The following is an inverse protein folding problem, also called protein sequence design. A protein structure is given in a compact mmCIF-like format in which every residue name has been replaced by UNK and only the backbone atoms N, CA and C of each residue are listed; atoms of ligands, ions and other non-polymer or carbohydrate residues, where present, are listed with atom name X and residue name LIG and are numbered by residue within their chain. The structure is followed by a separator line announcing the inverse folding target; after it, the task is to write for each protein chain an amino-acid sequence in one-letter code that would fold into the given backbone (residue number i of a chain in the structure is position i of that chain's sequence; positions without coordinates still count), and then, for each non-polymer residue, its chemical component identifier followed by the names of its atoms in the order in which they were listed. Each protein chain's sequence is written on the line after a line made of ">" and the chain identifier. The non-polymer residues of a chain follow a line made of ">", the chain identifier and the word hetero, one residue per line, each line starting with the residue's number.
data_IF_846232764304
#
_entry.id   IF_846232764304
#
_cell.length_a   1.000
_cell.length_b   1.000
_cell.length_c   1.000
_cell.angle_alpha   90.00
_cell.angle_beta   90.00
_cell.angle_gamma   90.00
#
_symmetry.space_group_name_H-M   'P 1'
#
loop_
_entity.id
_entity.type
_entity.pdbx_description
1 polymer ?
#
# COMPACT_ATOMS: atom_id res chain seq x y z
N UNK A 1 -9.78 33.81 48.95
CA UNK A 1 -8.64 33.03 47.96
C UNK A 1 -9.40 33.96 46.59
N UNK A 2 -9.07 34.34 45.36
CA UNK A 2 -9.79 35.30 44.34
C UNK A 2 -11.10 35.17 44.45
N UNK A 3 -12.38 35.92 44.22
CA UNK A 3 -13.50 35.44 43.82
C UNK A 3 -13.40 34.31 42.78
N UNK A 4 -12.87 34.15 41.52
CA UNK A 4 -12.90 33.33 40.29
C UNK A 4 -12.27 31.94 40.96
N UNK A 5 -11.59 32.13 41.95
CA UNK A 5 -11.10 30.67 42.34
C UNK A 5 -11.78 30.10 43.76
N UNK A 6 -13.23 30.66 44.38
CA UNK A 6 -14.06 30.22 45.22
C UNK A 6 -15.02 29.92 43.94
N UNK A 7 -15.68 30.42 43.13
CA UNK A 7 -16.78 29.89 42.48
C UNK A 7 -15.96 28.50 41.66
N UNK A 8 -14.76 28.57 41.48
CA UNK A 8 -13.97 27.77 40.60
C UNK A 8 -14.02 26.14 41.70
N UNK A 9 -13.43 26.39 43.18
CA UNK A 9 -13.92 25.40 44.34
C UNK A 9 -15.42 24.91 44.33
N UNK A 10 -16.36 25.79 44.53
CA UNK A 10 -18.04 25.39 44.64
C UNK A 10 -18.20 24.61 43.22
N UNK A 11 -18.35 25.10 41.98
CA UNK A 11 -18.15 24.04 40.47
C UNK A 11 -17.70 22.70 40.99
N UNK A 12 -16.08 22.74 41.42
CA UNK A 12 -15.41 21.41 42.12
C UNK A 12 -16.34 20.12 42.99
N UNK A 13 -16.27 21.29 43.90
CA UNK A 13 -17.27 20.04 44.75
C UNK A 13 -18.75 19.66 44.18
N UNK A 14 -19.12 19.90 43.40
CA UNK A 14 -20.13 19.48 42.31
C UNK A 14 -20.38 18.73 41.68
N UNK A 15 -18.73 18.66 40.97
CA UNK A 15 -17.88 18.09 39.54
C UNK A 15 -17.20 18.22 39.44
N UNK A 16 -16.19 16.70 40.55
CA UNK A 16 -15.00 17.10 40.11
C UNK A 16 -14.08 16.88 38.76
N UNK A 17 -14.84 16.44 37.93
CA UNK A 17 -14.93 16.22 36.43
C UNK A 17 -14.68 17.42 35.59
N UNK A 18 -15.00 18.71 35.86
CA UNK A 18 -14.97 20.05 35.38
C UNK A 18 -13.81 20.43 35.09
N UNK A 19 -13.24 20.65 33.44
CA UNK A 19 -12.08 20.71 32.73
C UNK A 19 -11.39 22.39 33.27
N UNK A 20 -12.80 23.04 33.67
CA UNK A 20 -12.37 25.15 33.57
C UNK A 20 -12.14 25.04 35.12
N UNK A 21 -12.63 24.59 35.86
CA UNK A 21 -12.86 24.80 37.22
C UNK A 21 -11.49 23.76 37.97
N UNK A 22 -11.10 22.66 37.74
CA UNK A 22 -10.04 21.91 37.34
C UNK A 22 -8.83 22.97 37.08
N UNK A 23 -8.88 23.23 36.00
CA UNK A 23 -7.52 24.10 35.45
C UNK A 23 -7.56 25.43 36.76
N UNK A 24 -8.29 26.55 36.38
CA UNK A 24 -8.63 27.55 37.03
C UNK A 24 -7.48 27.18 38.91
N UNK A 25 -8.07 26.60 39.51
CA UNK A 25 -7.89 25.81 40.46
C UNK A 25 -6.26 25.51 40.63
N UNK A 26 -5.78 24.37 39.64
CA UNK A 26 -4.60 23.91 39.39
C UNK A 26 -3.35 25.10 39.17
N UNK A 27 -4.25 26.48 38.33
CA UNK A 27 -3.01 27.38 37.92
C UNK A 27 -3.06 28.58 39.39
N UNK A 28 -3.90 28.34 40.52
CA UNK A 28 -3.93 28.95 41.58
C UNK A 28 -2.77 28.40 42.56
N UNK A 29 -3.24 26.86 42.53
CA UNK A 29 -2.30 26.45 43.51
C UNK A 29 -1.10 26.52 42.82
N UNK A 30 -0.36 26.27 41.67
CA UNK A 30 0.97 26.53 40.99
C UNK A 30 1.63 28.09 41.46
N UNK A 31 0.94 28.94 41.97
CA UNK A 31 1.09 29.93 42.48
C UNK A 31 1.42 30.64 43.87
N UNK A 32 0.68 29.40 44.52
CA UNK A 32 0.64 29.32 46.26
C UNK A 32 1.89 28.14 46.81
N UNK A 33 2.09 27.40 46.08
CA UNK A 33 2.71 25.81 46.96
C UNK A 33 4.15 25.95 46.03
N UNK A 34 5.17 26.02 46.68
CA UNK A 34 6.28 26.15 46.41
C UNK A 34 7.05 25.28 45.25
N UNK A 35 7.05 23.93 45.29
CA UNK A 35 7.22 22.72 44.80
C UNK A 35 6.33 23.21 43.23
N UNK A 36 5.32 23.19 42.87
CA UNK A 36 4.12 23.17 42.25
C UNK A 36 4.60 24.69 41.11
N UNK A 37 5.13 25.71 41.90
CA UNK A 37 5.86 26.95 41.42
C UNK A 37 6.52 26.76 40.68
N UNK A 38 7.70 25.88 41.16
CA UNK A 38 8.75 25.75 40.50
C UNK A 38 8.67 24.51 39.41
N UNK A 39 7.82 23.85 39.55
CA UNK A 39 7.15 22.93 37.96
C UNK A 39 6.85 23.84 37.26
N UNK A 40 6.02 24.70 37.37
CA UNK A 40 5.02 25.10 36.53
C UNK A 40 6.42 26.60 35.71
N UNK A 41 7.46 26.86 36.51
CA UNK A 41 8.47 27.65 35.55
C UNK A 41 8.68 26.98 35.02
N UNK A 42 9.40 25.70 35.13
CA UNK A 42 10.22 25.04 34.30
C UNK A 42 9.23 24.24 33.31
N UNK A 43 7.92 24.36 33.33
CA UNK A 43 6.90 23.84 32.18
C UNK A 43 6.93 24.89 31.37
N UNK A 44 6.63 26.49 31.74
CA UNK A 44 6.87 27.19 31.25
C UNK A 44 7.87 27.68 30.11
N UNK A 45 8.95 27.43 30.79
CA UNK A 45 9.91 27.65 30.06
C UNK A 45 10.35 26.42 28.99
N UNK A 46 10.30 24.98 29.09
CA UNK A 46 9.96 24.04 28.24
C UNK A 46 9.10 24.31 26.82
N UNK A 47 7.76 24.97 27.56
CA UNK A 47 6.84 25.10 26.22
C UNK A 47 7.23 26.70 25.78
N UNK A 48 8.03 27.39 26.33
CA UNK A 48 8.58 28.35 25.54
C UNK A 48 9.76 27.70 24.63
N UNK A 49 10.73 26.69 24.71
CA UNK A 49 11.26 26.24 23.90
C UNK A 49 11.14 24.98 22.88
N UNK A 50 9.90 24.96 22.97
CA UNK A 50 8.86 24.17 22.31
C UNK A 50 9.43 23.97 20.84
N UNK A 51 9.44 23.09 20.10
CA UNK A 51 9.89 23.31 18.26
C UNK A 51 7.97 23.88 18.07
N UNK A 52 7.93 25.01 17.75
CA UNK A 52 6.77 25.50 16.82
C UNK A 52 5.75 24.09 16.36
N UNK A 53 5.02 23.59 16.17
CA UNK A 53 4.26 23.15 15.98
C UNK A 53 3.96 23.45 14.46
N UNK A 54 4.07 22.93 13.37
CA UNK A 54 4.00 23.19 12.31
C UNK A 54 2.81 23.30 12.36
N UNK A 55 2.01 24.44 12.08
CA UNK A 55 0.88 25.11 11.61
C UNK A 55 0.46 25.23 9.92
N UNK A 56 0.14 23.96 9.77
CA UNK A 56 -0.44 23.98 7.99
C UNK A 56 -1.47 24.68 8.52
N UNK A 57 -1.61 25.76 7.25
CA UNK A 57 -2.86 26.48 7.39
C UNK A 57 -3.58 25.44 6.39
N UNK A 58 -4.44 24.54 6.74
CA UNK A 58 -5.12 24.14 5.82
C UNK A 58 -6.43 24.64 5.10
N UNK A 59 -6.48 24.40 4.11
CA UNK A 59 -8.10 24.57 3.65
C UNK A 59 -9.13 23.49 4.09
N UNK A 60 -9.90 23.68 4.97
CA UNK A 60 -10.94 22.95 5.61
C UNK A 60 -12.22 23.20 4.53
N UNK A 61 -12.79 21.90 3.81
CA UNK A 61 -14.01 22.38 3.05
C UNK A 61 -15.41 21.96 4.54
N UNK A 62 -16.09 23.37 4.62
CA UNK A 62 -17.31 22.96 5.94
C UNK A 62 -18.35 23.01 4.74
N UNK A 63 -19.38 22.38 5.30
CA UNK A 63 -20.76 23.31 4.97
C UNK A 63 -21.04 24.07 5.35
N UNK A 64 -21.78 24.68 4.23
CA UNK A 64 -21.83 25.80 4.27
C UNK A 64 -23.03 25.74 5.02
N UNK A 65 -23.64 26.45 6.38
CA UNK A 65 -24.78 26.36 6.67
C UNK A 65 -25.33 27.97 7.13
N UNK A 66 -24.73 29.19 6.40
CA UNK A 66 -25.02 30.17 6.01
C UNK A 66 -25.39 30.01 4.69
N UNK A 67 -26.68 30.52 3.80
CA UNK A 67 -26.78 31.02 2.29
C UNK A 67 -26.19 29.03 1.29
N UNK A 68 -26.80 27.96 1.95
CA UNK A 68 -26.05 26.88 1.23
C UNK A 68 -26.89 27.01 -0.39
N UNK A 69 -26.22 26.42 -1.41
CA UNK A 69 -25.89 26.65 -2.58
C UNK A 69 -27.26 25.75 -2.89
N UNK A 70 -28.40 26.25 -3.73
CA UNK A 70 -29.44 25.38 -4.31
C UNK A 70 -29.13 24.72 -5.51
N UNK A 71 -28.87 23.37 -5.98
CA UNK A 71 -28.95 22.41 -7.02
C UNK A 71 -29.70 22.22 -7.80
N UNK A 72 -29.76 22.52 -9.41
CA UNK A 72 -30.86 21.83 -9.98
C UNK A 72 -30.73 20.65 -10.60
N UNK A 73 -31.73 20.07 -10.89
CA UNK A 73 -31.03 19.14 -12.15
C UNK A 73 -30.91 19.88 -13.89
N UNK A 74 -30.15 19.08 -14.64
CA UNK A 74 -29.60 19.87 -15.88
C UNK A 74 -30.07 19.09 -16.98
N UNK A 75 -31.02 19.77 -17.78
CA UNK A 75 -31.47 19.40 -18.97
C UNK A 75 -30.23 18.14 -20.00
N UNK A 76 -30.92 16.70 -19.87
CA UNK A 76 -29.96 15.74 -20.34
C UNK A 76 -28.10 16.09 -20.03
N UNK A 77 -27.97 16.45 -18.53
CA UNK A 77 -26.89 17.01 -18.20
C UNK A 77 -26.26 18.24 -19.07
N UNK A 78 -26.39 18.62 -19.82
CA UNK A 78 -25.91 20.20 -19.77
C UNK A 78 -25.89 21.21 -18.40
N UNK A 79 -24.49 21.85 -18.70
CA UNK A 79 -24.80 22.37 -16.94
C UNK A 79 -24.53 23.46 -17.63
N UNK A 80 -25.12 24.21 -18.83
CA UNK A 80 -25.63 25.77 -19.37
C UNK A 80 -27.05 25.68 -19.04
N UNK A 81 -27.46 24.52 -18.95
CA UNK A 81 -29.15 24.20 -19.00
C UNK A 81 -30.01 23.82 -17.97
N UNK A 82 -29.40 24.55 -16.36
CA UNK A 82 -30.50 23.76 -15.02
C UNK A 82 -31.48 24.71 -15.37
N UNK A 83 -32.76 23.42 -14.91
CA UNK A 83 -33.65 23.21 -14.26
C UNK A 83 -34.52 24.08 -13.35
N UNK A 84 -34.37 25.14 -13.51
CA UNK A 84 -34.69 26.42 -11.99
C UNK A 84 -36.06 25.74 -11.37
N UNK A 85 -36.85 24.79 -12.09
CA UNK A 85 -37.88 25.02 -11.30
C UNK A 85 -38.01 23.71 -10.58
N UNK A 86 -36.91 23.25 -10.65
CA UNK A 86 -37.11 21.89 -9.56
C UNK A 86 -35.50 21.81 -9.32
N UNK A 87 -35.35 21.91 -7.97
CA UNK A 87 -34.55 22.43 -6.95
C UNK A 87 -33.82 20.69 -6.98
N UNK A 88 -33.04 19.91 -7.37
CA UNK A 88 -32.17 18.53 -6.60
C UNK A 88 -32.08 18.42 -5.20
N UNK A 89 -33.04 17.64 -4.91
CA UNK A 89 -32.90 17.09 -3.37
C UNK A 89 -32.07 15.57 -3.35
N UNK A 90 -31.16 16.20 -2.52
CA UNK A 90 -29.85 14.85 -2.04
C UNK A 90 -30.88 13.48 -1.75
N UNK A 91 -30.44 12.40 -2.18
CA UNK A 91 -31.19 11.35 -2.47
C UNK A 91 -30.08 10.18 -2.30
N UNK A 92 -30.61 9.00 -2.35
CA UNK A 92 -30.00 7.72 -2.71
C UNK A 92 -30.86 7.10 -3.89
N UNK A 93 -29.68 5.81 -4.48
CA UNK A 93 -30.56 4.78 -5.08
C UNK A 93 -32.35 4.37 -4.76
N UNK A 94 -33.49 4.57 -6.03
CA UNK A 94 -34.41 4.13 -5.19
C UNK A 94 -34.84 2.74 -5.16
N UNK A 95 -33.79 1.43 -5.09
CA UNK A 95 -33.82 0.16 -4.64
C UNK A 95 -33.26 0.19 -3.24
N UNK A 96 -32.63 0.86 -2.58
CA UNK A 96 -31.93 1.39 -1.29
C UNK A 96 -32.94 1.99 -0.29
N UNK A 97 -32.42 2.06 1.10
CA UNK A 97 -33.53 2.68 1.77
C UNK A 97 -32.91 4.06 1.79
N UNK A 98 -33.63 5.06 1.73
CA UNK A 98 -33.60 6.71 1.53
C UNK A 98 -32.75 6.88 2.48
N UNK A 99 -31.51 7.80 2.46
CA UNK A 99 -31.12 8.75 2.66
C UNK A 99 -31.75 9.63 3.52
N UNK A 100 -32.02 9.47 5.17
CA UNK A 100 -32.75 10.42 6.18
C UNK A 100 -31.52 11.54 6.63
N UNK A 101 -31.63 12.52 7.33
CA UNK A 101 -31.33 13.00 8.26
C UNK A 101 -31.52 12.91 9.86
N UNK A 102 -30.40 12.48 10.62
CA UNK A 102 -29.99 11.99 11.52
C UNK A 102 -31.05 12.18 12.40
N UNK A 103 -31.13 13.67 12.77
CA UNK A 103 -32.72 14.57 13.25
C UNK A 103 -34.05 14.43 12.86
N UNK A 104 -34.37 13.10 12.41
CA UNK A 104 -35.69 12.86 11.84
C UNK A 104 -36.75 13.76 11.21
N UNK A 105 -35.81 15.30 11.12
CA UNK A 105 -36.55 16.42 10.80
C UNK A 105 -37.18 16.20 9.43
N UNK A 106 -38.12 16.34 8.74
CA UNK A 106 -38.90 16.47 7.42
C UNK A 106 -38.23 17.76 6.64
N UNK A 107 -38.20 18.58 7.39
CA UNK A 107 -37.89 19.74 6.63
C UNK A 107 -36.04 20.05 6.71
N UNK A 108 -35.85 19.32 6.96
CA UNK A 108 -33.79 18.92 7.18
C UNK A 108 -33.78 18.51 5.77
N UNK A 109 -32.49 18.64 5.01
CA UNK A 109 -31.96 17.84 3.79
C UNK A 109 -30.49 17.32 4.78
N UNK A 110 -30.66 15.95 4.19
CA UNK A 110 -29.00 14.67 4.93
C UNK A 110 -28.02 15.65 4.71
N UNK A 111 -27.46 15.55 5.33
CA UNK A 111 -25.91 16.48 4.94
C UNK A 111 -25.10 15.51 4.92
N UNK A 112 -23.72 15.35 4.71
CA UNK A 112 -22.34 14.58 4.31
C UNK A 112 -22.43 13.23 5.59
N UNK A 113 -22.77 13.88 6.79
CA UNK A 113 -22.60 12.88 7.68
C UNK A 113 -23.57 12.06 7.57
N UNK A 114 -24.88 12.29 7.53
CA UNK A 114 -25.78 11.26 7.44
C UNK A 114 -25.84 10.53 6.25
N UNK A 115 -25.02 10.63 4.88
CA UNK A 115 -24.49 10.09 3.96
C UNK A 115 -23.27 8.81 4.31
N UNK A 116 -22.73 9.30 4.94
CA UNK A 116 -21.26 8.79 5.74
C UNK A 116 -21.85 7.36 6.79
N UNK A 117 -23.42 7.70 7.83
CA UNK A 117 -23.79 6.90 8.46
C UNK A 117 -24.59 5.95 7.55
N UNK A 118 -25.23 6.25 6.60
CA UNK A 118 -25.49 5.61 5.79
C UNK A 118 -24.73 4.69 4.83
N UNK A 119 -24.14 5.26 4.57
CA UNK A 119 -22.99 4.19 3.52
C UNK A 119 -22.78 2.89 4.23
N UNK A 120 -22.68 2.76 5.71
CA UNK A 120 -22.61 1.99 6.58
C UNK A 120 -23.47 1.36 7.32
N UNK A 121 -24.77 1.54 7.29
CA UNK A 121 -25.53 1.21 7.84
C UNK A 121 -25.74 -0.46 7.64
N UNK A 122 -26.82 -0.99 8.93
CA UNK A 122 -27.03 -2.35 7.99
C UNK A 122 -28.04 -2.54 7.16
N UNK A 123 -28.78 -1.47 6.80
CA UNK A 123 -29.77 -1.53 6.18
C UNK A 123 -29.58 -1.46 4.93
N UNK A 124 -28.20 -1.10 4.34
CA UNK A 124 -27.05 -0.94 3.44
C UNK A 124 -26.34 -2.04 2.85
N UNK A 125 -26.72 -2.52 1.65
CA UNK A 125 -26.28 -4.13 1.44
C UNK A 125 -24.86 -4.46 0.86
N UNK A 126 -24.76 -2.56 -0.12
CA UNK A 126 -23.82 -2.86 -1.07
C UNK A 126 -22.53 -2.61 -0.72
N UNK A 127 -22.62 -1.54 0.67
CA UNK A 127 -21.27 -1.25 0.91
C UNK A 127 -20.16 -2.19 1.34
N UNK A 128 -20.47 -3.57 2.16
CA UNK A 128 -19.71 -4.81 2.39
C UNK A 128 -19.84 -5.26 1.45
N UNK A 129 -20.39 -5.64 0.39
CA UNK A 129 -20.51 -6.24 -0.98
C UNK A 129 -19.61 -5.84 -1.70
N UNK A 130 -19.63 -4.41 -1.82
CA UNK A 130 -18.31 -3.73 -2.58
C UNK A 130 -16.85 -4.32 -2.21
N UNK A 131 -16.86 -3.58 -0.63
CA UNK A 131 -15.48 -3.85 0.39
C UNK A 131 -15.29 -4.96 0.33
N UNK A 132 -16.13 -6.10 0.23
CA UNK A 132 -15.73 -7.77 0.05
C UNK A 132 -14.80 -8.07 -0.95
N UNK A 133 -16.42 -7.64 -2.32
CA UNK A 133 -15.56 -7.94 -3.87
C UNK A 133 -14.05 -7.55 -3.84
N UNK A 134 -13.67 -6.21 -3.33
CA UNK A 134 -12.35 -5.46 -3.57
C UNK A 134 -11.59 -6.42 -2.79
N UNK A 135 -11.71 -6.75 -1.78
CA UNK A 135 -10.54 -7.67 -0.70
C UNK A 135 -10.39 -8.62 -1.59
N UNK A 136 -11.30 -9.73 -2.28
CA UNK A 136 -11.50 -10.96 -2.62
C UNK A 136 -10.31 -10.79 -4.19
N UNK A 137 -10.87 -9.59 -4.97
CA UNK A 137 -10.17 -9.21 -6.15
C UNK A 137 -8.76 -9.33 -5.92
N UNK A 138 -8.41 -8.28 -4.93
CA UNK A 138 -6.41 -8.22 -4.16
C UNK A 138 -6.23 -9.46 -4.19
N UNK A 139 -6.75 -10.84 -3.59
CA UNK A 139 -6.44 -12.03 -3.12
C UNK A 139 -6.44 -13.13 -4.27
N UNK A 140 -7.34 -12.56 -4.92
CA UNK A 140 -7.60 -13.84 -6.20
C UNK A 140 -6.94 -13.18 -7.65
N UNK A 141 -7.33 -11.82 -7.66
CA UNK A 141 -6.77 -11.08 -8.98
C UNK A 141 -8.04 -10.83 -9.88
N UNK A 142 -9.18 -11.63 -9.39
CA UNK A 142 -10.51 -11.27 -10.11
C UNK A 142 -11.65 -11.13 -8.80
N UNK A 143 -12.47 -9.90 -8.77
CA UNK A 143 -13.66 -10.12 -7.93
C UNK A 143 -14.81 -11.69 -8.23
N UNK A 144 -15.61 -11.47 -7.58
CA UNK A 144 -16.72 -12.26 -7.49
C UNK A 144 -17.63 -12.13 -7.90
N UNK A 145 -17.17 -10.48 -8.68
CA UNK A 145 -18.34 -9.71 -9.51
C UNK A 145 -16.92 -8.91 -10.14
N UNK A 146 -16.34 -9.57 -11.56
CA UNK A 146 -15.66 -8.84 -12.17
C UNK A 146 -15.65 -7.15 -12.24
N UNK A 147 -16.79 -6.98 -12.77
CA UNK A 147 -16.70 -5.64 -12.94
C UNK A 147 -16.41 -4.89 -11.50
N UNK A 148 -15.34 -4.51 -10.94
CA UNK A 148 -15.84 -4.08 -9.84
C UNK A 148 -15.60 -3.06 -9.27
N UNK A 149 -16.06 -2.22 -10.24
CA UNK A 149 -16.89 -0.59 -10.22
C UNK A 149 -18.56 -0.20 -10.66
N UNK A 150 -18.79 -1.83 -10.78
CA UNK A 150 -20.22 -1.42 -11.63
C UNK A 150 -20.60 -2.82 -11.35
N UNK A 151 -21.73 -2.69 -9.88
CA UNK A 151 -22.50 -3.30 -9.31
C UNK A 151 -23.92 -3.53 -9.73
N UNK A 152 -24.25 -2.52 -10.26
CA UNK A 152 -25.53 -2.46 -10.92
C UNK A 152 -25.84 -3.18 -12.65
N UNK A 153 -26.97 -2.87 -13.23
CA UNK A 153 -27.62 -3.84 -14.08
C UNK A 153 -26.74 -4.01 -15.65
N UNK A 154 -25.60 -3.14 -15.66
CA UNK A 154 -24.12 -2.99 -16.39
C UNK A 154 -23.37 -3.93 -16.11
N UNK A 155 -23.15 -4.35 -15.00
CA UNK A 155 -22.07 -5.14 -14.57
C UNK A 155 -22.60 -6.64 -14.53
N UNK A 156 -21.20 -7.31 -14.48
CA UNK A 156 -21.48 -8.76 -14.04
C UNK A 156 -21.99 -9.45 -13.15
N UNK A 157 -22.98 -10.28 -13.12
CA UNK A 157 -23.52 -11.17 -11.77
C UNK A 157 -22.43 -11.29 -11.32
N UNK A 158 -22.52 -11.72 -9.43
CA UNK A 158 -21.61 -12.42 -8.75
C UNK A 158 -21.77 -14.10 -9.35
N UNK A 159 -20.52 -14.26 -9.48
CA UNK A 159 -20.11 -15.96 -9.79
C UNK A 159 -20.77 -16.89 -8.60
N UNK A 160 -20.57 -16.33 -7.39
CA UNK A 160 -21.07 -17.13 -6.03
C UNK A 160 -21.74 -16.24 -5.16
N UNK A 161 -22.85 -15.61 -5.43
CA UNK A 161 -24.10 -14.54 -4.93
C UNK A 161 -23.64 -15.40 -3.16
N UNK A 162 -24.82 -16.51 -3.04
CA UNK A 162 -24.59 -16.66 -1.88
C UNK A 162 -22.98 -16.83 -0.52
N UNK A 163 -21.65 -16.34 -1.16
CA UNK A 163 -20.94 -15.97 -0.83
C UNK A 163 -19.97 -15.26 -0.40
N UNK A 164 -20.73 -14.23 -1.70
CA UNK A 164 -20.62 -13.07 -1.40
C UNK A 164 -21.38 -12.15 -0.11
N UNK A 165 -22.85 -12.81 -0.01
CA UNK A 165 -23.45 -12.17 0.63
C UNK A 165 -23.41 -12.84 2.34
N UNK A 166 -22.60 -13.96 2.38
CA UNK A 166 -21.96 -14.28 3.67
C UNK A 166 -20.66 -13.95 3.86
N UNK A 167 -20.03 -13.16 2.63
CA UNK A 167 -18.72 -12.23 3.36
C UNK A 167 -19.23 -11.11 3.86
N UNK A 168 -20.07 -10.66 2.86
CA UNK A 168 -20.21 -9.37 3.02
C UNK A 168 -21.14 -9.41 5.06
N UNK A 169 -21.89 -10.28 5.25
CA UNK A 169 -22.47 -10.25 6.63
C UNK A 169 -21.43 -10.36 7.63
N UNK A 170 -20.70 -11.53 6.98
CA UNK A 170 -19.40 -11.85 7.97
C UNK A 170 -18.26 -10.64 8.36
N UNK A 171 -18.21 -9.49 7.58
CA UNK A 171 -17.29 -8.29 7.22
C UNK A 171 -18.09 -7.55 8.33
N UNK A 172 -18.69 -7.30 8.10
CA UNK A 172 -19.78 -6.12 9.63
C UNK A 172 -19.77 -6.82 10.75
N UNK A 173 -19.99 -7.93 10.66
CA UNK A 173 -19.74 -8.91 12.03
C UNK A 173 -17.89 -8.72 12.83
N UNK A 174 -17.44 -9.17 12.17
CA UNK A 174 -16.18 -8.36 11.98
C UNK A 174 -15.73 -7.05 12.19
N UNK A 175 -16.83 -6.82 12.23
CA UNK A 175 -16.40 -4.84 13.13
C UNK A 175 -16.16 -4.38 12.12
N UNK A 176 -15.60 -4.69 10.43
CA UNK A 176 -15.04 -3.77 9.27
C UNK A 176 -13.67 -4.16 9.62
N UNK A 177 -13.22 -5.00 10.09
CA UNK A 177 -11.89 -5.29 10.43
C UNK A 177 -11.01 -6.23 8.99
N UNK A 178 -10.93 -5.15 8.16
CA UNK A 178 -9.93 -5.79 6.74
C UNK A 178 -9.16 -6.84 7.55
N UNK A 179 -8.30 -6.99 8.27
CA UNK A 179 -7.36 -7.75 9.06
C UNK A 179 -8.59 -9.26 9.20
N UNK A 180 -9.47 -8.98 10.16
CA UNK A 180 -10.13 -10.45 10.08
C UNK A 180 -10.92 -10.66 8.78
N UNK A 181 -11.04 -9.90 8.11
CA UNK A 181 -11.82 -10.15 6.80
C UNK A 181 -10.67 -11.25 6.05
N UNK A 182 -9.70 -10.59 5.57
CA UNK A 182 -8.50 -11.23 4.73
C UNK A 182 -7.52 -12.49 5.72
N UNK A 183 -7.66 -12.89 7.22
CA UNK A 183 -7.63 -13.54 7.24
C UNK A 183 -8.71 -14.75 7.33
N UNK A 184 -10.29 -14.57 7.45
CA UNK A 184 -11.15 -15.52 6.87
C UNK A 184 -10.94 -16.14 5.67
N UNK A 185 -10.56 -15.24 4.68
CA UNK A 185 -10.31 -15.61 3.24
C UNK A 185 -9.02 -16.24 2.91
N UNK A 186 -7.84 -15.81 3.85
CA UNK A 186 -6.51 -16.66 3.12
C UNK A 186 -6.45 -17.50 3.98
N UNK A 187 -7.62 -18.36 4.96
CA UNK A 187 -7.58 -19.33 5.72
C UNK A 187 -8.36 -20.62 5.36
N UNK A 188 -9.31 -20.40 4.43
CA UNK A 188 -10.16 -20.94 3.02
C UNK A 188 -9.68 -22.19 2.71
N UNK A 189 -9.86 -23.22 2.69
CA UNK A 189 -9.96 -24.21 2.07
C UNK A 189 -9.73 -23.52 0.30
N UNK A 190 -10.60 -22.72 -0.11
CA UNK A 190 -10.59 -22.26 -1.56
C UNK A 190 -9.24 -21.34 -1.57
N UNK A 191 -9.04 -20.85 -0.74
CA UNK A 191 -7.77 -19.94 -1.39
C UNK A 191 -6.36 -20.67 -1.04
N UNK A 192 -6.26 -21.35 -0.15
CA UNK A 192 -4.73 -22.72 0.11
C UNK A 192 -4.72 -23.81 -1.16
N UNK A 193 -5.62 -23.79 -2.21
CA UNK A 193 -5.92 -24.77 -3.33
C UNK A 193 -4.60 -24.51 -4.18
N UNK A 194 -4.03 -25.22 -4.92
CA UNK A 194 -2.89 -24.93 -5.63
C UNK A 194 -2.90 -24.08 -7.01
N UNK A 195 -2.54 -23.48 -7.37
CA UNK A 195 -2.71 -22.66 -8.70
C UNK A 195 -1.89 -23.24 -9.84
N UNK A 196 -1.69 -25.07 -9.66
CA UNK A 196 -1.53 -25.89 -10.94
C UNK A 196 -3.14 -26.01 -11.92
N UNK A 197 -2.54 -25.77 -12.68
CA UNK A 197 -3.57 -25.40 -13.76
C UNK A 197 -3.69 -26.71 -14.60
N UNK A 198 -4.28 -28.20 -14.26
CA UNK A 198 -4.28 -29.44 -15.06
C UNK A 198 -4.93 -29.08 -16.58
N UNK A 199 -4.65 -29.92 -17.86
CA UNK A 199 -5.18 -29.25 -19.15
C UNK A 199 -6.84 -29.85 -18.82
N UNK A 200 -7.10 -30.56 -18.32
CA UNK A 200 -8.66 -30.41 -17.89
C UNK A 200 -9.67 -29.42 -17.45
N UNK A 201 -8.68 -28.84 -16.13
CA UNK A 201 -9.38 -27.64 -15.64
C UNK A 201 -9.36 -26.52 -16.52
N UNK A 202 -8.04 -26.23 -17.60
CA UNK A 202 -8.24 -25.48 -18.16
C UNK A 202 -9.27 -25.70 -19.23
N UNK A 203 -9.26 -26.59 -19.18
CA UNK A 203 -10.43 -26.64 -20.60
C UNK A 203 -12.00 -26.18 -20.20
N UNK A 204 -12.56 -27.37 -19.24
CA UNK A 204 -13.38 -26.74 -18.36
C UNK A 204 -13.78 -25.45 -17.44
N UNK A 205 -12.79 -25.36 -17.15
CA UNK A 205 -13.29 -23.16 -16.70
C UNK A 205 -11.84 -22.45 -17.03
N UNK A 206 -11.57 -22.51 -18.22
CA UNK A 206 -10.56 -21.52 -18.69
C UNK A 206 -10.30 -20.07 -17.43
N UNK A 207 -11.39 -19.69 -17.51
CA UNK A 207 -11.59 -18.20 -16.59
C UNK A 207 -11.45 -18.30 -14.87
N UNK A 208 -11.34 -19.62 -14.65
CA UNK A 208 -11.19 -20.05 -13.50
C UNK A 208 -12.14 -19.32 -12.46
N UNK A 209 -13.48 -19.10 -13.22
CA UNK A 209 -14.92 -18.66 -12.45
C UNK A 209 -15.63 -19.32 -11.55
N UNK A 210 -15.05 -20.82 -11.44
CA UNK A 210 -15.72 -21.87 -10.50
C UNK A 210 -14.47 -22.09 -9.45
N UNK A 211 -13.18 -21.09 -9.22
CA UNK A 211 -12.49 -21.21 -8.47
C UNK A 211 -11.74 -22.78 -7.57
N UNK A 212 -11.86 -23.44 -9.04
CA UNK A 212 -11.09 -24.60 -8.95
C UNK A 212 -9.79 -25.09 -8.72
N UNK A 213 -9.11 -23.53 -8.51
CA UNK A 213 -7.38 -23.56 -8.26
C UNK A 213 -6.97 -22.18 -7.81
N UNK A 214 -6.40 -21.91 -7.38
CA UNK A 214 -5.81 -20.50 -7.00
C UNK A 214 -5.11 -19.50 -8.51
N UNK A 215 -5.24 -18.42 -8.63
CA UNK A 215 -4.95 -17.81 -9.43
C UNK A 215 -3.51 -17.02 -9.61
N UNK A 216 -2.62 -17.04 -10.51
CA UNK A 216 -1.39 -16.61 -10.72
C UNK A 216 -2.04 -15.61 -10.98
N UNK A 217 -0.65 -14.58 -10.10
CA UNK A 217 -1.04 -13.07 -9.91
C UNK A 217 0.24 -12.27 -9.97
N UNK A 218 0.31 -11.28 -11.47
CA UNK A 218 1.26 -10.62 -11.40
C UNK A 218 1.64 -9.72 -10.52
N UNK A 219 2.76 -9.51 -9.97
CA UNK A 219 2.94 -8.49 -8.62
C UNK A 219 2.82 -7.12 -9.11
N UNK A 220 2.29 -6.07 -7.93
CA UNK A 220 2.45 -4.81 -8.41
C UNK A 220 3.91 -3.97 -8.64
N UNK A 221 3.68 -3.02 -9.48
CA UNK A 221 5.06 -2.31 -9.55
C UNK A 221 5.90 -2.26 -8.53
N UNK A 222 5.26 -1.68 -7.11
CA UNK A 222 5.82 -1.04 -5.48
C UNK A 222 6.10 -2.61 -4.92
N UNK A 223 5.22 -3.27 -5.61
CA UNK A 223 5.56 -4.90 -4.87
C UNK A 223 6.78 -5.54 -5.43
N UNK A 224 6.95 -5.07 -6.74
CA UNK A 224 7.87 -5.80 -7.58
C UNK A 224 9.28 -5.34 -6.80
N UNK A 225 9.77 -4.24 -6.62
CA UNK A 225 10.92 -3.56 -6.20
C UNK A 225 11.33 -4.09 -4.98
N UNK A 226 9.83 -4.09 -3.68
CA UNK A 226 9.34 -4.69 -2.34
C UNK A 226 10.41 -5.80 -2.24
N UNK A 227 10.19 -6.73 -3.05
CA UNK A 227 10.20 -8.37 -3.50
C UNK A 227 11.80 -8.72 -3.39
N UNK A 228 12.78 -7.68 -4.62
CA UNK A 228 13.70 -8.17 -5.03
C UNK A 228 14.46 -7.55 -3.37
N UNK A 229 14.29 -6.13 -3.30
CA UNK A 229 14.41 -5.99 -1.60
C UNK A 229 14.73 -6.65 -0.31
N UNK A 230 13.48 -7.56 -0.64
CA UNK A 230 13.11 -8.32 0.65
C UNK A 230 14.39 -9.58 0.48
N UNK A 231 14.31 -10.41 -0.76
CA UNK A 231 15.47 -11.73 -1.03
C UNK A 231 16.53 -11.28 -0.71
N UNK A 232 16.95 -9.55 -0.88
CA UNK A 232 18.89 -9.45 -1.18
C UNK A 232 18.91 -9.03 0.46
N UNK A 233 17.98 -8.77 1.28
CA UNK A 233 18.11 -8.43 2.90
C UNK A 233 18.28 -6.92 2.90
N UNK A 234 18.13 -6.13 1.54
CA UNK A 234 18.27 -4.46 1.80
C UNK A 234 17.24 -3.67 2.63
N UNK A 235 15.85 -4.82 2.00
CA UNK A 235 14.71 -3.73 2.52
C UNK A 235 15.04 -3.06 3.74
N UNK A 236 14.15 -1.57 3.92
CA UNK A 236 14.14 -1.18 4.96
C UNK A 236 12.62 -1.07 5.73
N UNK A 237 12.88 -2.07 7.14
CA UNK A 237 11.12 -2.15 7.82
C UNK A 237 10.98 -1.11 8.00
N UNK A 238 11.07 0.52 8.04
CA UNK A 238 10.64 1.14 8.69
C UNK A 238 9.53 1.60 8.21
N UNK A 239 8.13 2.21 9.32
CA UNK A 239 7.05 2.72 9.02
C UNK A 239 7.18 4.15 9.64
N UNK A 240 6.19 4.77 8.75
CA UNK A 240 6.01 6.33 8.65
C UNK A 240 6.98 7.22 7.98
N UNK A 241 6.78 8.27 8.45
CA UNK A 241 7.84 9.21 8.12
C UNK A 241 7.42 10.00 6.26
N UNK A 242 8.16 11.20 5.97
CA UNK A 242 8.29 11.39 4.58
C UNK A 242 8.03 10.18 3.76
N UNK A 243 7.68 10.96 2.61
CA UNK A 243 8.18 10.03 1.09
C UNK A 243 9.27 10.19 1.01
N UNK A 244 10.42 9.14 0.22
CA UNK A 244 11.80 8.64 -0.25
C UNK A 244 11.57 9.08 -1.69
N UNK A 245 13.42 8.71 -1.86
CA UNK A 245 13.81 9.32 -3.46
C UNK A 245 14.21 7.91 -3.87
N UNK A 246 13.97 7.02 -4.54
CA UNK A 246 14.98 6.19 -4.81
C UNK A 246 16.12 6.76 -6.15
N UNK A 247 16.91 5.71 -6.35
CA UNK A 247 17.90 6.34 -7.41
C UNK A 247 16.73 6.52 -9.02
N UNK A 248 17.10 7.13 -9.45
CA UNK A 248 16.77 7.61 -11.06
C UNK A 248 18.22 8.07 -11.96
N UNK A 249 17.85 7.77 -12.92
CA UNK A 249 19.11 8.13 -14.07
C UNK A 249 18.60 9.94 -13.97
N UNK A 250 19.87 10.52 -13.88
CA UNK A 250 20.08 11.95 -14.09
C UNK A 250 19.68 12.83 -15.29
N UNK A 251 19.28 11.93 -16.95
CA UNK A 251 18.97 12.27 -17.54
C UNK A 251 17.31 12.41 -17.65
N UNK A 252 16.71 10.82 -17.23
CA UNK A 252 15.65 10.79 -16.73
C UNK A 252 14.91 12.07 -15.64
N UNK A 253 15.31 12.49 -14.56
CA UNK A 253 15.33 13.35 -13.77
C UNK A 253 15.09 14.62 -14.41
N UNK A 254 16.19 15.13 -14.81
CA UNK A 254 16.60 16.40 -15.85
C UNK A 254 15.31 16.79 -16.26
N UNK A 255 14.59 15.63 -17.50
CA UNK A 255 13.46 15.70 -18.19
C UNK A 255 12.43 16.08 -17.46
N UNK A 256 12.04 15.51 -16.84
CA UNK A 256 10.77 15.25 -15.79
C UNK A 256 10.91 15.64 -14.43
N UNK A 257 11.58 16.27 -14.07
CA UNK A 257 11.50 17.51 -12.74
C UNK A 257 12.49 18.53 -13.06
N UNK A 258 13.02 19.35 -14.12
CA UNK A 258 13.13 20.67 -14.62
C UNK A 258 12.34 21.71 -13.44
N UNK A 259 12.87 22.90 -13.29
CA UNK A 259 12.46 23.85 -12.92
C UNK A 259 12.06 24.01 -11.75
N UNK A 260 11.06 23.27 -11.31
CA UNK A 260 10.72 23.09 -9.81
C UNK A 260 10.82 22.26 -8.83
N UNK A 261 11.50 21.33 -9.31
CA UNK A 261 11.74 20.33 -7.90
C UNK A 261 12.92 19.20 -8.17
N UNK A 262 13.98 18.95 -7.88
CA UNK A 262 15.12 18.85 -7.75
C UNK A 262 14.81 16.79 -7.10
N UNK A 263 15.52 15.56 -7.86
CA UNK A 263 15.20 14.54 -7.37
C UNK A 263 16.35 14.42 -6.57
N UNK A 264 16.67 14.60 -5.58
CA UNK A 264 17.97 13.91 -4.96
C UNK A 264 17.61 12.79 -3.70
N UNK A 265 18.28 11.86 -4.90
CA UNK A 265 18.16 10.39 -4.20
C UNK A 265 18.53 10.29 -2.47
N UNK A 266 17.45 9.83 -1.91
CA UNK A 266 17.64 9.01 -0.54
C UNK A 266 18.72 8.39 -0.32
N UNK A 267 19.38 8.51 0.81
CA UNK A 267 20.73 7.83 1.65
C UNK A 267 20.40 6.61 2.70
N UNK A 268 21.63 5.70 2.52
CA UNK A 268 21.17 4.69 3.68
C UNK A 268 19.91 3.76 3.63
N UNK A 269 19.57 3.74 4.70
CA UNK A 269 18.22 2.73 4.96
C UNK A 269 16.98 3.28 4.12
N UNK A 270 17.00 4.53 3.77
CA UNK A 270 15.55 5.49 2.97
C UNK A 270 16.17 5.50 1.69
N UNK A 271 16.18 5.08 0.85
CA UNK A 271 16.83 4.64 -0.29
C UNK A 271 16.19 3.02 -0.39
N UNK A 272 16.55 2.40 0.61
CA UNK A 272 15.60 0.90 -0.10
C UNK A 272 14.00 0.82 1.29
N UNK A 273 13.55 1.70 1.39
CA UNK A 273 12.38 1.90 1.78
C UNK A 273 10.77 1.17 1.07
N UNK A 274 9.88 0.53 1.06
CA UNK A 274 9.17 0.28 0.78
C UNK A 274 8.54 0.79 -0.58
N UNK A 275 8.19 0.40 -1.62
CA UNK A 275 7.37 1.29 -2.58
C UNK A 275 6.25 2.39 -2.12
N UNK A 276 5.75 2.32 -1.65
CA UNK A 276 4.65 2.47 -0.91
C UNK A 276 4.86 4.22 -0.42
N UNK A 277 6.70 4.17 0.06
CA UNK A 277 6.66 5.25 0.59
C UNK A 277 7.97 6.29 -0.61
N UNK A 278 7.71 5.94 -1.64
CA UNK A 278 8.44 6.58 -3.07
C UNK A 278 7.55 7.72 -3.18
N UNK A 279 8.32 8.74 -3.32
CA UNK A 279 7.80 9.95 -3.54
C UNK A 279 7.02 9.91 -5.23
N UNK A 280 5.99 10.31 -5.05
CA UNK A 280 4.78 10.01 -6.36
C UNK A 280 4.41 11.75 -6.84
N UNK A 281 5.25 11.92 -7.84
CA UNK A 281 5.20 13.44 -8.43
C UNK A 281 3.22 13.03 -9.86
N UNK A 282 2.31 13.51 -9.58
CA UNK A 282 1.25 12.87 -10.32
C UNK A 282 1.50 13.10 -12.41
N UNK A 283 2.46 13.94 -12.41
CA UNK A 283 2.56 13.99 -13.93
C UNK A 283 3.73 13.32 -14.23
N UNK A 284 4.87 12.80 -13.38
CA UNK A 284 5.82 12.37 -13.54
C UNK A 284 6.29 11.13 -12.51
N UNK A 285 5.86 10.28 -12.59
CA UNK A 285 5.57 8.94 -11.69
C UNK A 285 7.53 8.66 -11.97
N UNK A 286 7.98 7.92 -10.98
CA UNK A 286 9.07 6.79 -10.90
C UNK A 286 9.30 5.90 -12.03
N UNK A 287 10.16 5.89 -13.42
CA UNK A 287 10.07 5.17 -13.92
C UNK A 287 9.61 3.81 -14.53
N UNK A 288 10.63 2.91 -13.15
CA UNK A 288 10.24 1.47 -12.33
C UNK A 288 8.67 1.24 -12.45
N UNK A 289 8.16 2.37 -11.77
CA UNK A 289 6.51 2.46 -11.65
C UNK A 289 5.93 2.11 -13.06
N UNK A 290 5.97 3.47 -13.59
CA UNK A 290 5.67 3.27 -15.00
C UNK A 290 5.78 2.22 -15.99
N UNK A 291 6.96 1.30 -16.06
CA UNK A 291 7.49 0.07 -16.35
C UNK A 291 6.44 -0.72 -16.10
N UNK A 292 6.33 -1.39 -14.64
CA UNK A 292 5.55 -2.19 -14.33
C UNK A 292 3.78 -1.82 -14.37
N UNK A 293 3.37 -1.17 -14.96
CA UNK A 293 1.69 -1.09 -15.19
C UNK A 293 1.38 0.03 -14.13
N UNK A 294 2.12 0.55 -13.07
CA UNK A 294 1.49 1.52 -12.00
C UNK A 294 0.22 2.53 -12.76
N UNK A 295 -0.72 2.87 -12.51
CA UNK A 295 -1.72 3.76 -12.87
C UNK A 295 -1.27 4.83 -12.62
N UNK A 296 -2.14 5.51 -13.89
CA UNK A 296 -2.58 6.92 -13.69
C UNK A 296 -2.96 7.88 -12.75
N UNK A 297 -2.14 8.38 -12.42
CA UNK A 297 -2.76 8.95 -11.01
C UNK A 297 -3.82 10.20 -11.33
N UNK A 298 -3.83 10.47 -12.50
CA UNK A 298 -4.86 11.79 -12.72
C UNK A 298 -6.42 11.08 -13.26
N UNK A 299 -5.81 9.39 -13.36
CA UNK A 299 -7.38 8.65 -13.52
C UNK A 299 -8.07 8.20 -12.27
N UNK A 300 -9.04 7.87 -12.04
CA UNK A 300 -9.52 6.28 -11.42
C UNK A 300 -9.30 4.84 -11.47
N UNK A 301 -8.41 4.41 -10.62
CA UNK A 301 -8.05 3.13 -10.75
C UNK A 301 -8.65 1.86 -10.18
N UNK A 302 -9.81 1.28 -10.69
CA UNK A 302 -9.95 0.55 -9.99
C UNK A 302 -9.91 -0.91 -9.76
N UNK A 303 -9.33 -1.67 -10.67
CA UNK A 303 -8.52 -2.71 -11.48
C UNK A 303 -7.54 -1.89 -12.01
N UNK A 304 -6.29 -2.91 -11.33
CA UNK A 304 -4.62 -2.48 -12.47
C UNK A 304 -4.83 -3.50 -13.08
N UNK A 305 -4.32 -2.94 -14.50
CA UNK A 305 -3.60 -3.96 -15.32
C UNK A 305 -2.00 -4.32 -15.05
N UNK A 306 -2.03 -5.72 -15.39
CA UNK A 306 -0.66 -5.91 -15.93
C UNK A 306 -0.05 -6.33 -17.22
N UNK A 307 0.72 -6.02 -17.71
CA UNK A 307 1.38 -6.29 -18.98
C UNK A 307 2.40 -7.32 -18.33
N UNK A 308 2.78 -8.31 -19.60
CA UNK A 308 3.58 -9.19 -19.69
C UNK A 308 4.98 -8.94 -20.88
N UNK A 309 5.73 -7.84 -20.59
CA UNK A 309 6.71 -7.28 -21.44
C UNK A 309 8.05 -7.86 -21.29
N UNK A 310 8.75 -7.54 -22.62
CA UNK A 310 10.04 -7.95 -22.89
C UNK A 310 10.58 -6.83 -22.13
N UNK A 311 10.53 -5.58 -21.84
CA UNK A 311 10.69 -4.88 -21.83
C UNK A 311 11.20 -4.54 -20.03
N UNK A 312 10.07 -5.09 -19.56
CA UNK A 312 9.65 -5.27 -17.90
C UNK A 312 11.03 -6.42 -17.51
N UNK A 313 11.00 -7.51 -18.15
CA UNK A 313 12.04 -8.57 -18.23
C UNK A 313 13.51 -7.82 -18.24
N UNK A 314 14.13 -7.13 -19.14
CA UNK A 314 15.08 -6.40 -19.61
C UNK A 314 15.35 -5.25 -18.68
N UNK A 315 14.38 -4.59 -17.67
CA UNK A 315 13.94 -3.54 -16.52
C UNK A 315 14.83 -4.42 -15.34
N UNK A 316 14.41 -5.46 -15.06
CA UNK A 316 14.47 -6.09 -13.63
C UNK A 316 15.80 -7.01 -13.89
N UNK A 317 16.46 -6.89 -14.67
CA UNK A 317 18.02 -7.22 -15.26
C UNK A 317 18.90 -6.04 -15.34
N UNK A 318 18.61 -4.83 -15.56
CA UNK A 318 19.13 -3.65 -15.95
C UNK A 318 19.17 -2.49 -14.73
N UNK A 319 18.27 -2.68 -14.92
CA UNK A 319 17.98 -1.40 -13.90
C UNK A 319 18.66 -1.06 -12.13
N UNK A 320 18.77 -0.15 -12.00
CA UNK A 320 20.14 -0.05 -11.15
C UNK A 320 19.19 -0.98 -9.35
N UNK A 321 18.29 -0.87 -9.13
CA UNK A 321 18.16 -1.51 -7.60
C UNK A 321 17.94 -2.82 -7.84
N UNK A 322 17.63 -3.44 -9.03
CA UNK A 322 17.09 -4.75 -9.24
C UNK A 322 19.09 -5.80 -9.46
N UNK A 323 19.99 -4.74 -9.92
CA UNK A 323 20.92 -5.15 -9.74
C UNK A 323 21.96 -4.64 -9.08
N UNK A 324 21.73 -3.64 -7.80
CA UNK A 324 22.18 -4.01 -6.70
C UNK A 324 21.71 -5.17 -5.68
N UNK A 325 20.39 -5.22 -5.86
CA UNK A 325 19.19 -6.29 -5.49
C UNK A 325 20.24 -7.91 -5.96
N UNK A 326 20.68 -8.00 -7.16
CA UNK A 326 21.05 -9.47 -6.87
C UNK A 326 23.07 -8.95 -6.14
N UNK A 327 23.35 -7.97 -6.13
CA UNK A 327 24.88 -7.83 -5.92
C UNK A 327 25.08 -8.42 -4.39
N UNK A 328 23.39 -7.40 -3.57
CA UNK A 328 23.55 -7.45 -2.22
C UNK A 328 23.23 -9.29 -2.01
N UNK A 329 21.96 -9.70 -3.23
CA UNK A 329 22.04 -11.32 -2.74
C UNK A 329 23.07 -12.23 -2.69
N UNK A 330 23.68 -11.99 -3.79
CA UNK A 330 25.21 -12.83 -4.04
C UNK A 330 26.05 -12.70 -2.52
N UNK A 331 26.32 -11.32 -2.21
CA UNK A 331 27.15 -11.15 -0.87
C UNK A 331 26.52 -11.45 0.55
N UNK A 332 25.26 -12.06 0.50
CA UNK A 332 24.67 -12.41 1.45
C UNK A 332 24.92 -14.07 1.69
N UNK A 333 24.69 -14.53 0.92
CA UNK A 333 24.66 -16.01 0.39
C UNK A 333 25.98 -16.31 0.27
N UNK A 334 26.88 -15.72 -0.04
CA UNK A 334 28.67 -16.18 -0.25
C UNK A 334 29.11 -15.80 1.20
N UNK A 335 28.38 -15.09 2.37
CA UNK A 335 28.69 -14.87 3.90
C UNK A 335 27.98 -16.18 4.62
N UNK A 336 26.30 -16.17 4.19
CA UNK A 336 26.00 -17.15 5.07
C UNK A 336 26.98 -18.85 4.97
N UNK A 337 27.08 -19.18 6.15
CA UNK A 337 27.64 -20.98 6.30
C UNK A 337 26.69 -21.83 5.63
N UNK A 338 27.29 -22.13 4.35
CA UNK A 338 26.58 -23.53 3.67
C UNK A 338 27.41 -24.73 3.61
N UNK A 339 27.33 -26.14 3.79
CA UNK A 339 28.26 -26.68 3.56
C UNK A 339 29.05 -26.86 2.26
N UNK A 340 28.14 -26.56 1.36
CA UNK A 340 28.69 -26.38 -0.67
C UNK A 340 27.32 -25.73 -1.49
N UNK A 341 28.11 -25.53 -2.60
CA UNK A 341 27.01 -24.65 -3.62
C UNK A 341 25.66 -25.08 -3.79
N UNK A 342 25.23 -26.29 -3.72
CA UNK A 342 24.09 -26.81 -3.86
C UNK A 342 22.89 -26.03 -2.42
N UNK A 343 23.71 -26.31 -1.88
CA UNK A 343 22.91 -25.48 -0.15
C UNK A 343 22.96 -24.20 -0.70
N UNK A 344 23.68 -23.61 -0.62
CA UNK A 344 23.79 -22.24 -1.25
C UNK A 344 22.80 -21.92 -1.95
N UNK A 345 22.77 -22.58 -3.46
CA UNK A 345 21.39 -22.49 -4.49
C UNK A 345 20.51 -22.39 -4.05
N UNK A 346 20.17 -23.65 -3.29
CA UNK A 346 18.72 -23.89 -2.42
C UNK A 346 17.96 -22.61 -1.68
N UNK A 347 19.27 -22.14 -0.62
CA UNK A 347 18.70 -21.30 0.31
C UNK A 347 18.24 -20.03 -0.63
N UNK A 348 19.49 -19.72 -2.05
CA UNK A 348 19.30 -18.35 -2.83
C UNK A 348 17.36 -18.80 -3.41
N UNK A 349 17.45 -19.51 -3.97
CA UNK A 349 16.19 -19.90 -4.67
C UNK A 349 14.82 -19.85 -3.27
N UNK A 350 14.79 -20.21 -2.08
CA UNK A 350 14.10 -20.31 -1.60
C UNK A 350 13.70 -18.47 -0.90
N UNK A 351 14.88 -18.06 -0.62
CA UNK A 351 14.86 -16.59 -0.56
C UNK A 351 14.15 -15.78 -1.57
N UNK A 352 14.22 -16.44 -2.93
CA UNK A 352 13.19 -15.40 -4.23
C UNK A 352 12.00 -16.16 -4.28
N UNK A 353 11.23 -17.52 -4.05
CA UNK A 353 10.02 -18.09 -4.58
C UNK A 353 9.90 -19.03 -3.09
N UNK A 354 10.17 -18.82 -2.09
CA UNK A 354 9.58 -19.28 -1.26
C UNK A 354 9.66 -20.91 -0.98
N UNK A 355 10.12 -21.72 -1.92
CA UNK A 355 9.95 -23.25 -2.30
C UNK A 355 11.08 -23.90 -2.44
N UNK A 356 11.68 -25.17 -2.30
CA UNK A 356 13.12 -25.76 -2.25
C UNK A 356 12.63 -25.83 -4.19
N UNK A 357 13.76 -25.71 -4.97
CA UNK A 357 13.97 -26.01 -6.31
C UNK A 357 13.63 -27.44 -6.49
N UNK A 358 13.13 -27.98 -7.53
CA UNK A 358 13.22 -29.04 -8.29
C UNK A 358 14.81 -29.79 -8.57
N UNK A 359 14.89 -30.58 -8.98
CA UNK A 359 16.54 -31.29 -9.29
C UNK A 359 16.90 -30.62 -10.71
N UNK A 360 15.98 -30.42 -11.82
CA UNK A 360 16.48 -29.47 -12.84
C UNK A 360 16.17 -28.49 -12.73
N UNK A 361 15.93 -27.33 -11.93
CA UNK A 361 16.41 -26.20 -11.66
C UNK A 361 17.45 -25.71 -10.91
N UNK A 362 17.78 -26.59 -10.04
CA UNK A 362 18.76 -26.82 -9.32
C UNK A 362 20.06 -27.17 -9.99
N UNK A 363 20.12 -27.90 -10.90
CA UNK A 363 21.06 -28.55 -11.84
C UNK A 363 21.46 -27.48 -12.76
N UNK A 364 20.60 -26.67 -13.21
CA UNK A 364 20.27 -25.92 -14.79
C UNK A 364 21.32 -24.19 -13.52
N UNK A 365 20.73 -24.04 -12.19
CA UNK A 365 21.42 -23.28 -11.71
C UNK A 365 23.07 -22.95 -11.04
N UNK A 366 23.17 -24.71 -10.81
CA UNK A 366 24.67 -25.07 -10.48
C UNK A 366 25.35 -25.04 -11.94
N UNK A 367 24.51 -25.25 -13.27
CA UNK A 367 25.40 -25.28 -14.53
C UNK A 367 25.61 -24.03 -14.85
N UNK A 368 24.50 -22.62 -14.87
CA UNK A 368 24.94 -21.22 -14.66
C UNK A 368 25.90 -20.67 -13.88
N UNK A 369 26.17 -21.11 -12.54
CA UNK A 369 27.22 -20.98 -11.65
C UNK A 369 28.70 -21.40 -12.29
N UNK A 370 29.04 -22.56 -12.77
CA UNK A 370 29.78 -23.21 -13.13
C UNK A 370 30.16 -22.20 -14.61
N UNK A 371 29.28 -22.06 -15.33
CA UNK A 371 29.49 -20.98 -16.51
C UNK A 371 30.31 -19.90 -16.37
N UNK A 372 29.82 -19.11 -15.18
CA UNK A 372 29.78 -17.80 -14.34
C UNK A 372 31.56 -17.93 -13.83
N UNK A 373 31.73 -18.95 -13.79
CA UNK A 373 32.64 -18.92 -12.62
C UNK A 373 34.24 -19.01 -13.42
N UNK A 374 33.67 -19.49 -14.88
CA UNK A 374 34.73 -19.60 -15.88
C UNK A 374 34.65 -18.34 -16.31
N UNK A 375 33.80 -18.00 -16.97
CA UNK A 375 33.89 -16.88 -17.50
C UNK A 375 34.95 -15.67 -16.38
N UNK A 376 34.48 -15.15 -15.38
CA UNK A 376 35.05 -14.16 -14.37
C UNK A 376 36.02 -14.82 -13.90
N UNK A 377 36.96 -15.89 -13.73
CA UNK A 377 38.40 -16.15 -13.72
C UNK A 377 39.15 -15.45 -14.65
N UNK A 378 39.13 -15.74 -16.03
CA UNK A 378 39.65 -14.91 -16.90
C UNK A 378 39.01 -13.38 -17.40
N UNK A 379 38.03 -12.80 -16.56
CA UNK A 379 37.55 -11.18 -16.88
C UNK A 379 37.84 -10.54 -15.38
N UNK A 380 38.37 -10.65 -15.10
CA UNK A 380 38.94 -9.57 -13.80
C UNK A 380 38.19 -8.64 -13.66
N UNK A 381 38.03 -7.68 -14.73
CA UNK A 381 37.89 -6.67 -15.00
C UNK A 381 36.15 -6.14 -14.66
N UNK A 382 35.51 -7.45 -15.51
CA UNK A 382 34.16 -7.16 -15.74
C UNK A 382 33.42 -8.18 -14.25
N UNK A 383 34.20 -8.54 -13.27
CA UNK A 383 34.13 -9.53 -12.19
C UNK A 383 34.25 -7.97 -11.22
N UNK A 384 35.09 -7.45 -11.32
CA UNK A 384 34.51 -6.35 -10.79
C UNK A 384 34.00 -5.05 -10.82
N UNK A 385 33.24 -4.84 -12.08
CA UNK A 385 32.62 -3.84 -11.87
C UNK A 385 31.12 -4.88 -12.16
N UNK A 386 30.91 -6.24 -12.28
CA UNK A 386 29.16 -6.57 -11.77
C UNK A 386 29.06 -6.63 -10.26
N UNK A 387 30.37 -7.46 -9.35
CA UNK A 387 30.33 -7.37 -8.05
C UNK A 387 29.53 -5.49 -7.33
N UNK A 388 30.77 -4.53 -8.04
CA UNK A 388 30.37 -3.29 -7.29
C UNK A 388 30.46 -3.04 -6.07
N UNK A 389 29.81 -2.46 -5.59
CA UNK A 389 29.67 -1.68 -4.20
C UNK A 389 29.44 -3.37 -2.79
N UNK A 390 29.35 -4.13 -3.40
CA UNK A 390 28.55 -5.49 -2.17
C UNK A 390 29.58 -6.37 -2.36
N UNK A 391 30.99 -5.93 -2.25
CA UNK A 391 31.49 -7.20 -3.09
C UNK A 391 31.97 -7.90 -1.25
N UNK A 392 31.63 -9.01 -0.97
CA UNK A 392 32.26 -9.97 0.32
C UNK A 392 33.61 -9.53 0.46
N UNK A 393 33.98 -9.72 1.83
CA UNK A 393 35.45 -9.49 2.07
C UNK A 393 36.42 -10.76 2.28
N UNK A 394 35.39 -11.92 2.49
CA UNK A 394 36.46 -12.82 2.39
C UNK A 394 36.50 -14.09 0.93
N UNK A 395 35.87 -13.32 -0.24
CA UNK A 395 35.88 -13.52 -1.13
C UNK A 395 36.37 -13.14 -2.42
N UNK A 396 37.10 -13.72 -3.65
CA UNK A 396 37.36 -13.00 -4.52
C UNK A 396 36.18 -11.95 -5.26
N UNK A 397 36.69 -11.22 -6.01
CA UNK A 397 36.11 -10.70 -6.96
C UNK A 397 35.19 -11.37 -8.06
N UNK A 398 35.78 -12.81 -8.70
CA UNK A 398 35.14 -13.60 -9.62
C UNK A 398 34.37 -14.38 -8.82
N UNK A 399 34.29 -15.07 -7.73
CA UNK A 399 33.36 -15.53 -6.87
C UNK A 399 31.90 -15.30 -6.71
N UNK A 400 32.41 -13.72 -6.40
CA UNK A 400 31.40 -13.08 -5.81
C UNK A 400 30.72 -12.64 -7.05
N UNK A 401 30.94 -12.10 -8.41
CA UNK A 401 30.27 -12.17 -9.78
C UNK A 401 29.66 -13.00 -10.38
N UNK A 402 30.48 -14.43 -10.09
CA UNK A 402 29.51 -15.94 -10.52
C UNK A 402 28.45 -15.64 -9.87
N UNK A 403 28.34 -15.50 -8.64
CA UNK A 403 27.11 -15.32 -7.47
C UNK A 403 26.14 -14.61 -8.01
N UNK A 404 26.70 -13.24 -8.16
CA UNK A 404 26.20 -12.25 -9.00
C UNK A 404 25.15 -12.29 -10.20
N UNK A 405 25.49 -12.71 -11.00
CA UNK A 405 25.15 -13.34 -12.02
C UNK A 405 24.02 -14.34 -12.00
N UNK A 406 24.34 -15.25 -11.30
CA UNK A 406 23.02 -16.39 -10.20
C UNK A 406 22.20 -15.58 -9.96
N UNK A 407 22.28 -14.81 -8.92
CA UNK A 407 20.95 -14.19 -7.84
C UNK A 407 20.69 -13.40 -9.25
N UNK A 408 20.99 -13.10 -10.27
CA UNK A 408 20.40 -11.68 -11.00
C UNK A 408 19.30 -12.25 -12.02
N UNK A 409 19.42 -13.89 -12.54
CA UNK A 409 18.93 -14.92 -13.31
C UNK A 409 17.60 -15.40 -12.26
N UNK A 410 17.92 -15.89 -11.15
CA UNK A 410 16.81 -15.72 -10.55
C UNK A 410 15.82 -15.03 -9.66
N UNK A 411 16.21 -13.57 -9.51
CA UNK A 411 15.34 -12.25 -9.61
C UNK A 411 14.66 -12.10 -10.46
N UNK A 412 14.84 -12.24 -11.88
CA UNK A 412 14.34 -12.23 -13.18
C UNK A 412 12.85 -13.54 -13.40
N UNK A 413 13.28 -14.84 -12.87
CA UNK A 413 12.39 -15.17 -13.55
C UNK A 413 10.87 -14.96 -12.85
N UNK A 414 10.08 -15.54 -13.96
CA UNK A 414 8.48 -14.71 -14.03
C UNK A 414 7.73 -15.64 -12.87
N UNK A 415 8.50 -16.60 -11.87
CA UNK A 415 7.57 -16.95 -10.95
C UNK A 415 8.08 -16.20 -9.77
N UNK A 416 9.35 -15.45 -9.81
CA UNK A 416 9.77 -14.58 -8.58
C UNK A 416 8.87 -13.06 -8.50
N UNK A 417 8.01 -12.84 -9.66
CA UNK A 417 7.24 -11.31 -10.07
C UNK A 417 5.80 -12.02 -10.46
N UNK A 418 5.32 -13.06 -9.97
CA UNK A 418 4.49 -13.81 -10.14
C UNK A 418 3.71 -14.22 -8.53
N UNK A 419 2.88 -14.23 -8.01
CA UNK A 419 2.53 -14.90 -6.86
C UNK A 419 1.55 -15.71 -7.17
N UNK A 420 2.54 -17.53 -6.94
CA UNK A 420 1.79 -18.83 -7.42
C UNK A 420 1.11 -19.41 -6.11
#
# INVERSE_FOLDING_TARGET
>A
LPKPVLAALATYAKTPDDKAATKLLGDHYATIDKTTAALAKQLAELKKKAPKRPEMNVRVIRQRTANPRTTFLFHRGDFLTPQKSNPAIPAGLSTLPAVRPRNKDPKKLADRLDLALWLVSDDNPLSPRVAVNHTWSHLFGNGLVRTVNDFGVRGDKPTHPALLDWLATEFRRLKWSRKALIRTIVLSSTYRQSSATPPALAKADPQNLLLSRQNRVRLQAEIIRDNSLTASGLLSRKIGGPSVFPPMPADVAALSYANNFKWKASQGPDRFRRGLYTFFKRTAPHPNLTTFDCPDSNTTCVERRASNTPLQALTTLNNEVFVESSQAMARRIVTEKHPDDRRRLVRAFRLCVARSPSKQELDGFADLLGTAREWYSDHAEDAKKLVGKYAAKDTSNSESAAWVATCRIMLNMDEFITRE
#
